data_IF_389761592948
#
_entry.id   IF_389761592948
#
_cell.length_a   1.000
_cell.length_b   1.000
_cell.length_c   1.000
_cell.angle_alpha   90.00
_cell.angle_beta   90.00
_cell.angle_gamma   90.00
#
_symmetry.space_group_name_H-M   'P 1'
#
loop_
_entity.id
_entity.type
_entity.pdbx_description
1 polymer ?
#
# COMPACT_ATOMS: atom_id res chain seq x y z
N UNK A 1 -23.53 46.91 0.57
CA UNK A 1 -23.25 46.01 0.02
C UNK A 1 -21.68 45.70 0.55
N UNK A 2 -21.98 44.27 1.04
CA UNK A 2 -20.57 44.24 1.62
C UNK A 2 -19.95 42.82 0.54
N UNK A 3 -18.50 43.51 -0.54
CA UNK A 3 -18.12 42.22 -1.17
C UNK A 3 -18.20 40.49 -0.23
N UNK A 4 -18.04 39.97 -0.82
CA UNK A 4 -18.18 38.34 -0.44
C UNK A 4 -16.38 37.80 -0.58
N UNK A 5 -16.23 37.08 0.74
CA UNK A 5 -14.85 37.14 0.99
C UNK A 5 -14.38 36.30 0.23
N UNK A 6 -13.48 36.57 -1.17
CA UNK A 6 -13.04 35.66 -1.92
C UNK A 6 -11.97 34.83 -1.38
N UNK A 7 -12.76 33.61 -1.68
CA UNK A 7 -12.31 31.74 -1.33
C UNK A 7 -10.29 32.15 -1.73
N UNK A 8 -9.63 32.37 -1.23
CA UNK A 8 -8.26 32.28 -1.68
C UNK A 8 -8.63 30.56 -0.99
N UNK A 9 -8.09 30.06 -2.17
CA UNK A 9 -7.84 28.58 -2.38
C UNK A 9 -6.39 28.19 -1.27
N UNK A 10 -6.20 27.88 -0.55
CA UNK A 10 -4.92 27.70 0.26
C UNK A 10 -3.99 26.89 -0.66
N UNK A 11 -2.33 27.05 -0.77
CA UNK A 11 -1.96 26.79 -1.88
C UNK A 11 -2.02 25.48 -1.45
N UNK A 12 -1.99 24.22 -2.49
CA UNK A 12 -1.86 22.92 -2.05
C UNK A 12 -0.37 22.60 -1.68
N UNK A 13 -0.25 22.14 -0.76
CA UNK A 13 0.99 22.34 -0.11
C UNK A 13 1.13 21.07 -1.02
N UNK A 14 2.70 20.92 -1.32
CA UNK A 14 3.19 19.76 -1.78
C UNK A 14 3.41 18.64 -1.30
N UNK A 15 2.49 18.20 -0.98
CA UNK A 15 2.45 16.76 -0.41
C UNK A 15 3.64 16.24 -0.59
N UNK A 16 4.80 15.68 0.58
CA UNK A 16 5.44 14.73 -0.58
C UNK A 16 4.62 13.48 -0.64
N UNK A 17 4.89 12.76 -1.92
CA UNK A 17 4.43 11.38 -2.06
C UNK A 17 4.80 10.46 -0.97
N UNK A 18 3.20 9.82 -0.82
CA UNK A 18 3.56 9.18 0.92
C UNK A 18 3.82 7.87 0.17
N UNK A 19 4.66 6.67 1.59
CA UNK A 19 5.34 5.75 1.65
C UNK A 19 4.21 4.76 0.43
N UNK A 20 3.00 4.85 0.73
CA UNK A 20 1.97 3.56 -0.23
C UNK A 20 2.28 4.28 -1.53
N UNK A 21 2.03 5.82 -2.04
CA UNK A 21 1.88 6.30 -3.19
C UNK A 21 3.25 6.24 -3.93
N UNK A 22 4.99 5.81 -3.15
CA UNK A 22 6.24 5.89 -3.76
C UNK A 22 5.57 4.35 -4.33
N UNK A 23 5.18 3.52 -3.30
CA UNK A 23 5.66 2.13 -4.39
C UNK A 23 4.61 1.99 -5.16
N UNK A 24 3.33 2.97 -5.69
CA UNK A 24 2.86 2.45 -6.63
C UNK A 24 2.98 3.10 -7.92
N UNK A 25 3.69 4.70 -7.32
CA UNK A 25 3.96 5.19 -9.32
C UNK A 25 5.19 4.22 -9.66
N UNK A 26 6.21 3.80 -8.88
CA UNK A 26 7.69 2.84 -9.49
C UNK A 26 6.83 2.35 -10.51
N UNK A 27 5.40 1.60 -10.20
CA UNK A 27 4.54 0.26 -10.93
C UNK A 27 3.80 1.04 -12.07
N UNK A 28 3.53 2.19 -12.44
CA UNK A 28 2.92 2.52 -13.58
C UNK A 28 3.84 3.15 -14.46
N UNK A 29 4.85 3.40 -14.15
CA UNK A 29 6.07 4.31 -15.16
C UNK A 29 7.06 3.44 -16.20
N UNK A 30 6.11 2.87 -17.41
CA UNK A 30 6.53 2.65 -18.23
C UNK A 30 8.37 3.34 -18.53
N UNK A 31 8.74 4.43 -17.79
CA UNK A 31 10.13 5.02 -18.61
C UNK A 31 10.47 5.54 -17.51
N UNK A 32 11.94 5.23 -17.29
CA UNK A 32 13.24 5.28 -16.45
C UNK A 32 13.19 6.34 -15.97
N UNK A 33 12.43 7.32 -15.56
CA UNK A 33 12.52 8.60 -14.92
C UNK A 33 12.01 8.43 -13.44
N UNK A 34 11.15 7.58 -13.07
CA UNK A 34 10.66 7.63 -11.72
C UNK A 34 11.49 6.70 -10.40
N UNK A 35 12.61 6.45 -10.86
CA UNK A 35 13.40 6.03 -9.54
C UNK A 35 14.19 7.02 -9.42
N UNK A 36 13.97 8.67 -10.04
CA UNK A 36 14.17 9.63 -9.16
C UNK A 36 13.73 10.13 -7.68
N UNK A 37 12.17 10.01 -7.46
CA UNK A 37 11.51 10.46 -6.77
C UNK A 37 11.12 8.95 -5.73
N UNK A 38 11.51 7.47 -5.49
CA UNK A 38 11.69 6.68 -4.58
C UNK A 38 11.80 7.46 -3.32
N UNK A 39 11.34 7.01 -1.88
CA UNK A 39 11.94 7.56 -0.84
C UNK A 39 13.28 6.60 -0.50
N UNK A 40 14.27 7.27 -0.37
CA UNK A 40 15.90 6.57 0.02
C UNK A 40 15.18 5.05 1.73
N UNK A 41 15.96 4.79 1.42
CA UNK A 41 15.40 3.38 2.40
C UNK A 41 15.52 3.73 3.92
N UNK A 42 16.60 4.69 4.13
CA UNK A 42 16.62 5.40 5.46
C UNK A 42 15.47 6.43 5.94
N UNK A 43 14.94 6.94 4.92
CA UNK A 43 13.77 7.61 4.97
C UNK A 43 12.41 6.97 5.83
N UNK A 44 12.48 5.84 4.91
CA UNK A 44 11.08 4.75 4.88
C UNK A 44 11.12 4.42 6.26
N UNK A 45 12.52 3.82 6.60
CA UNK A 45 13.08 3.51 7.98
C UNK A 45 12.38 4.16 8.94
N UNK A 46 13.03 5.65 9.12
CA UNK A 46 12.66 6.38 10.07
C UNK A 46 11.16 6.74 9.94
N UNK A 47 10.60 6.94 8.89
CA UNK A 47 9.11 7.22 8.92
C UNK A 47 8.02 5.81 9.56
N UNK A 48 8.80 4.60 9.26
CA UNK A 48 8.01 3.69 10.27
C UNK A 48 8.21 3.17 11.71
N UNK A 49 9.42 3.44 11.86
CA UNK A 49 9.60 3.67 13.10
C UNK A 49 9.13 4.74 14.04
N UNK A 50 8.97 5.86 13.62
CA UNK A 50 7.95 7.25 13.58
C UNK A 50 6.75 6.63 13.61
N UNK A 51 5.62 5.59 13.09
CA UNK A 51 4.54 5.29 12.88
C UNK A 51 3.96 6.18 11.65
N UNK A 52 3.53 5.78 10.45
CA UNK A 52 3.10 6.43 9.58
C UNK A 52 1.56 6.57 10.11
N UNK A 53 1.14 8.04 8.90
CA UNK A 53 0.57 8.82 8.89
C UNK A 53 -0.98 7.82 8.84
N UNK A 54 -2.41 8.02 9.34
CA UNK A 54 -3.33 7.30 8.86
C UNK A 54 -3.75 7.26 7.57
N UNK A 55 -3.72 8.22 6.74
CA UNK A 55 -3.40 8.57 5.37
C UNK A 55 -2.88 7.92 5.00
N UNK A 56 -1.80 7.10 4.96
CA UNK A 56 -1.42 6.00 4.40
C UNK A 56 -1.89 4.69 3.96
N UNK A 57 -2.88 4.39 4.96
CA UNK A 57 -3.89 3.47 5.27
C UNK A 57 -4.92 3.69 4.96
N UNK A 58 -5.32 5.04 4.23
CA UNK A 58 -6.34 5.31 3.69
C UNK A 58 -6.15 4.98 2.09
N UNK A 59 -4.93 5.73 1.96
CA UNK A 59 -4.18 5.80 0.67
C UNK A 59 -4.35 3.76 0.27
N UNK A 60 -3.66 3.23 1.03
CA UNK A 60 -3.67 1.46 0.63
C UNK A 60 -5.10 1.13 0.55
N UNK A 61 -5.97 1.47 1.35
CA UNK A 61 -7.42 1.09 1.29
C UNK A 61 -8.00 1.33 -0.55
N UNK A 62 -7.82 2.80 -0.79
CA UNK A 62 -7.98 3.38 -2.14
C UNK A 62 -7.56 2.72 -3.13
N UNK A 63 -6.26 2.05 -2.93
CA UNK A 63 -5.54 1.65 -4.13
C UNK A 63 -6.06 -0.35 -4.17
N UNK A 64 -6.30 -0.40 -2.83
CA UNK A 64 -6.90 -2.07 -3.13
C UNK A 64 -8.51 -1.94 -3.45
N UNK A 65 -8.78 -0.93 -3.36
CA UNK A 65 -10.63 -0.65 -3.38
C UNK A 65 -11.08 -1.80 -2.48
N UNK A 66 -10.82 -2.42 -0.98
CA UNK A 66 -11.49 -2.89 -0.20
C UNK A 66 -11.89 -1.77 0.67
N UNK A 67 -13.04 -2.74 1.67
CA UNK A 67 -13.57 -2.00 3.07
C UNK A 67 -12.46 -1.83 3.61
N UNK A 68 -12.54 -0.43 4.89
CA UNK A 68 -11.74 0.00 5.32
C UNK A 68 -11.15 -1.02 6.97
N UNK A 69 -12.45 -1.70 7.38
CA UNK A 69 -12.65 -2.83 8.37
C UNK A 69 -11.81 -4.49 7.57
N UNK A 70 -12.41 -4.45 6.75
CA UNK A 70 -11.63 -5.70 5.95
C UNK A 70 -9.85 -5.55 5.73
N UNK A 71 -9.75 -4.23 5.14
CA UNK A 71 -8.29 -4.07 5.40
C UNK A 71 -7.71 -4.40 6.70
N UNK A 72 -7.95 -3.33 7.88
CA UNK A 72 -7.66 -3.16 9.00
C UNK A 72 -7.41 -4.82 9.37
N UNK A 73 -8.73 -5.71 9.62
CA UNK A 73 -8.19 -6.91 9.52
C UNK A 73 -7.19 -7.97 9.12
N UNK A 74 -7.25 -8.03 7.64
CA UNK A 74 -6.21 -8.21 6.88
C UNK A 74 -4.79 -7.97 7.66
N UNK A 75 -4.48 -6.86 7.78
CA UNK A 75 -3.18 -6.42 9.16
C UNK A 75 -2.69 -6.71 10.01
N UNK A 76 -4.30 -7.23 10.77
CA UNK A 76 -3.98 -7.61 12.20
C UNK A 76 -4.36 -6.29 13.15
N UNK A 77 -5.03 -5.50 12.77
CA UNK A 77 -5.60 -4.00 13.48
C UNK A 77 -7.29 -4.37 13.82
N UNK A 78 -6.90 -4.67 15.65
CA UNK A 78 -8.41 -5.00 16.07
C UNK A 78 -9.54 -3.28 15.67
N UNK A 79 -10.75 -3.28 15.51
CA UNK A 79 -11.86 -2.15 15.38
C UNK A 79 -11.09 -0.96 16.72
N UNK A 80 -11.31 -1.51 17.86
CA UNK A 80 -10.99 -0.69 18.81
C UNK A 80 -9.13 -0.02 18.38
N UNK A 81 -8.37 -0.60 18.24
CA UNK A 81 -7.17 -0.28 17.65
C UNK A 81 -7.08 0.76 16.53
N UNK A 82 -8.10 0.42 15.63
CA UNK A 82 -8.26 1.36 14.16
C UNK A 82 -8.67 2.66 14.72
N UNK A 83 -9.93 3.11 16.20
CA UNK A 83 -10.55 4.24 16.20
C UNK A 83 -9.56 4.84 16.85
N UNK A 84 -8.56 4.20 17.53
CA UNK A 84 -7.82 4.81 18.36
C UNK A 84 -6.49 5.54 17.35
N UNK A 85 -6.52 5.18 16.64
CA UNK A 85 -5.35 5.43 15.33
C UNK A 85 -5.84 6.57 14.77
N UNK A 86 -7.20 6.21 14.43
CA UNK A 86 -7.76 7.40 13.35
C UNK A 86 -7.66 8.77 14.17
N UNK A 87 -8.29 8.90 15.81
CA UNK A 87 -8.07 9.67 16.64
C UNK A 87 -6.80 10.51 16.97
N UNK A 88 -5.87 9.65 17.10
CA UNK A 88 -4.48 10.01 17.17
C UNK A 88 -3.62 10.66 15.72
N UNK A 89 -4.27 10.43 14.86
CA UNK A 89 -4.02 10.50 13.09
C UNK A 89 -2.48 9.90 12.76
N UNK A 90 -1.74 8.71 13.60
CA UNK A 90 -1.00 7.96 13.40
C UNK A 90 -0.97 5.98 13.92
N UNK A 91 -0.10 5.36 12.86
CA UNK A 91 -0.38 4.33 12.79
C UNK A 91 0.38 3.71 14.06
N UNK A 92 1.18 2.88 15.06
CA UNK A 92 2.07 2.36 15.35
C UNK A 92 3.07 1.80 14.80
N UNK A 93 4.78 1.65 14.96
CA UNK A 93 5.43 1.05 14.19
C UNK A 93 4.91 -0.84 13.38
N UNK A 94 3.97 -1.44 14.23
CA UNK A 94 3.96 -2.35 13.82
C UNK A 94 2.93 -2.85 12.65
N UNK A 95 1.95 -1.54 13.14
CA UNK A 95 1.12 -1.66 11.82
C UNK A 95 1.64 -0.83 10.68
N UNK A 96 2.54 0.09 11.11
CA UNK A 96 2.77 0.84 9.51
C UNK A 96 4.15 -0.22 8.72
N UNK A 97 4.62 -0.92 9.37
CA UNK A 97 5.37 -2.40 8.76
C UNK A 97 4.36 -2.98 7.85
N UNK A 98 3.49 -3.20 8.65
CA UNK A 98 2.03 -3.97 8.01
C UNK A 98 1.48 -3.44 6.24
N UNK A 99 1.37 -1.85 6.70
CA UNK A 99 1.19 -1.14 5.63
C UNK A 99 1.95 -1.22 4.58
N UNK A 100 3.35 -0.81 4.88
CA UNK A 100 4.40 -0.90 3.70
C UNK A 100 4.26 -2.29 3.04
N UNK A 101 4.51 -3.66 3.58
CA UNK A 101 4.52 -4.69 3.54
C UNK A 101 3.39 -4.38 2.10
N UNK A 102 2.26 -4.35 2.51
CA UNK A 102 0.97 -4.61 1.20
C UNK A 102 1.07 -3.75 0.35
N UNK A 103 1.72 -2.43 0.61
CA UNK A 103 2.16 -1.25 -0.63
C UNK A 103 3.00 -2.06 -1.53
N UNK A 104 3.81 -2.57 -0.85
CA UNK A 104 5.20 -3.28 -1.58
C UNK A 104 4.05 -4.37 -2.68
N UNK A 105 3.87 -5.33 -1.77
CA UNK A 105 3.16 -6.25 -2.93
C UNK A 105 2.04 -6.16 -3.89
N UNK A 106 1.19 -4.81 -3.39
CA UNK A 106 0.67 -3.98 -4.56
C UNK A 106 1.93 -3.28 -5.70
N UNK A 107 2.62 -2.93 -5.56
CA UNK A 107 3.62 -2.24 -6.07
C UNK A 107 4.07 -3.87 -7.06
N UNK A 108 4.70 -4.31 -6.66
CA UNK A 108 5.10 -5.59 -7.38
C UNK A 108 3.89 -6.29 -8.36
N UNK A 109 3.07 -6.67 -8.16
CA UNK A 109 1.62 -7.09 -8.70
C UNK A 109 1.83 -6.41 -9.89
N UNK A 110 1.77 -5.28 -9.84
CA UNK A 110 1.40 -4.21 -10.86
C UNK A 110 2.08 -3.86 -11.32
N UNK A 111 3.76 -3.86 -11.51
CA UNK A 111 4.84 -4.42 -12.09
C UNK A 111 4.98 -5.42 -13.09
N UNK A 112 4.47 -6.41 -12.48
CA UNK A 112 4.40 -8.08 -13.12
C UNK A 112 2.72 -8.21 -13.90
N UNK A 113 2.25 -7.57 -13.33
CA UNK A 113 0.41 -8.35 -13.99
C UNK A 113 0.22 -6.75 -15.32
N UNK A 114 0.93 -5.78 -15.32
CA UNK A 114 0.62 -5.06 -16.47
C UNK A 114 -0.31 -4.13 -15.62
N UNK A 115 -0.27 -3.54 -14.39
CA UNK A 115 -1.33 -2.37 -14.22
C UNK A 115 -1.55 -2.03 -12.77
N UNK A 116 -2.11 -1.98 -11.87
CA UNK A 116 -3.18 -1.24 -10.75
C UNK A 116 -4.01 -2.20 -10.69
N UNK A 117 -4.72 -2.27 -11.67
CA UNK A 117 -6.15 -2.62 -11.97
C UNK A 117 -6.54 -4.48 -11.70
N UNK A 118 -5.43 -4.91 -12.51
CA UNK A 118 -4.75 -6.43 -12.84
C UNK A 118 -4.26 -7.25 -11.64
N UNK A 119 -3.22 -6.24 -10.63
CA UNK A 119 -2.81 -6.49 -9.12
C UNK A 119 -3.98 -6.60 -7.91
N UNK A 120 -4.65 -5.58 -8.20
CA UNK A 120 -5.98 -5.34 -7.42
C UNK A 120 -7.14 -6.66 -7.63
N UNK A 121 -7.10 -7.31 -8.60
CA UNK A 121 -7.70 -8.14 -9.08
C UNK A 121 -7.37 -9.86 -8.31
N UNK A 122 -6.29 -9.61 -8.70
CA UNK A 122 -5.05 -10.62 -8.64
C UNK A 122 -4.90 -11.07 -6.65
N UNK A 123 -4.46 -9.58 -6.26
CA UNK A 123 -4.40 -9.48 -4.94
C UNK A 123 -5.56 -10.02 -3.79
N UNK A 124 -6.75 -9.75 -4.95
CA UNK A 124 -8.12 -10.45 -4.05
C UNK A 124 -8.89 -11.47 -4.64
N UNK A 125 -7.98 -12.34 -5.34
CA UNK A 125 -8.47 -13.47 -5.63
C UNK A 125 -7.92 -14.89 -5.30
N UNK A 126 -8.59 -16.12 -5.17
CA UNK A 126 -7.67 -17.24 -4.50
C UNK A 126 -6.85 -17.45 -5.68
N UNK A 127 -5.71 -17.87 -5.40
CA UNK A 127 -4.42 -18.63 -6.13
C UNK A 127 -3.68 -19.70 -6.38
N UNK A 128 -4.18 -20.39 -7.45
CA UNK A 128 -3.72 -21.64 -7.45
C UNK A 128 -2.62 -22.22 -6.72
N UNK A 129 -1.82 -21.04 -7.15
CA UNK A 129 0.05 -21.51 -6.86
C UNK A 129 0.42 -20.73 -5.13
N UNK A 130 -1.20 -20.51 -4.22
CA UNK A 130 -0.84 -20.30 -2.60
C UNK A 130 -2.27 -21.79 -2.29
N UNK A 131 -2.49 -22.67 -2.90
CA UNK A 131 -3.69 -23.51 -2.66
C UNK A 131 -4.77 -23.24 -2.47
N UNK A 132 -5.13 -22.27 -3.12
CA UNK A 132 -6.30 -21.51 -3.13
C UNK A 132 -6.11 -20.63 -2.61
N UNK A 133 -5.56 -19.62 -1.91
CA UNK A 133 -5.80 -18.24 -0.55
C UNK A 133 -5.54 -17.98 -1.29
N UNK A 134 -6.33 -16.57 -0.93
CA UNK A 134 -6.00 -14.89 -1.29
C UNK A 134 -5.27 -14.24 -0.87
N UNK A 135 -4.09 -13.64 -1.88
CA UNK A 135 -2.45 -13.35 -1.82
C UNK A 135 -2.70 -12.64 -0.52
N UNK A 136 -3.82 -11.58 -0.50
CA UNK A 136 -3.87 -10.69 0.93
C UNK A 136 -4.18 -10.98 2.13
N UNK A 137 -5.02 -12.37 2.40
CA UNK A 137 -4.99 -12.89 3.09
C UNK A 137 -4.03 -13.83 3.82
N UNK A 138 -3.01 -14.03 2.61
CA UNK A 138 -2.18 -14.87 2.75
C UNK A 138 -0.62 -13.89 2.89
N UNK A 139 -0.67 -13.02 2.79
CA UNK A 139 0.28 -11.88 3.05
C UNK A 139 0.38 -11.18 4.72
N UNK A 140 -0.34 -11.58 5.49
CA UNK A 140 -0.96 -11.24 6.70
C UNK A 140 0.44 -11.43 8.02
N UNK A 141 1.24 -12.57 7.31
CA UNK A 141 2.34 -12.92 8.01
C UNK A 141 3.85 -12.22 7.04
N UNK A 142 4.89 -12.63 7.82
CA UNK A 142 5.99 -11.61 6.66
C UNK A 142 6.13 -13.31 5.88
N UNK A 143 6.16 -15.15 6.77
CA UNK A 143 6.24 -16.14 5.69
C UNK A 143 5.35 -15.62 4.03
N UNK A 144 4.14 -15.34 4.76
CA UNK A 144 3.03 -15.78 3.35
C UNK A 144 3.45 -14.46 2.68
N UNK A 145 3.74 -13.26 3.22
CA UNK A 145 3.86 -11.68 1.87
C UNK A 145 5.16 -12.45 1.31
N UNK A 146 6.23 -13.44 1.73
CA UNK A 146 7.11 -14.04 0.87
C UNK A 146 7.04 -15.13 -0.26
N UNK A 147 5.33 -15.83 -0.03
CA UNK A 147 5.37 -16.95 -0.72
C UNK A 147 4.36 -15.98 -1.59
N UNK A 148 3.94 -14.79 -1.10
CA UNK A 148 3.14 -14.21 -2.39
C UNK A 148 4.25 -13.56 -3.21
N UNK A 149 5.49 -13.02 -2.38
CA UNK A 149 6.62 -12.36 -3.85
C UNK A 149 6.81 -13.13 -4.70
N UNK A 150 7.22 -14.76 -3.80
CA UNK A 150 7.69 -15.74 -5.15
C UNK A 150 6.63 -15.98 -6.13
N UNK A 151 5.67 -16.56 -5.75
CA UNK A 151 4.83 -16.62 -6.91
C UNK A 151 4.72 -14.98 -8.20
N UNK A 152 4.61 -14.18 -7.66
CA UNK A 152 4.63 -12.99 -8.48
C UNK A 152 6.03 -13.25 -9.46
N UNK A 153 7.05 -13.50 -8.39
CA UNK A 153 8.17 -13.67 -9.41
C UNK A 153 8.03 -14.82 -10.01
N UNK A 154 7.99 -16.38 -9.78
CA UNK A 154 7.25 -16.85 -11.02
C UNK A 154 6.76 -16.98 -11.75
N UNK A 155 5.64 -16.18 -12.12
CA UNK A 155 4.66 -15.36 -12.96
C UNK A 155 6.01 -14.62 -13.65
N UNK A 156 6.78 -13.34 -13.30
CA UNK A 156 7.39 -12.89 -13.99
C UNK A 156 8.35 -13.17 -14.78
N UNK A 157 9.12 -14.21 -14.47
CA UNK A 157 10.04 -15.22 -15.05
C UNK A 157 9.25 -16.44 -16.18
N UNK A 158 7.88 -16.74 -16.17
CA UNK A 158 7.33 -17.80 -16.72
C UNK A 158 7.29 -19.27 -16.21
N UNK A 159 7.97 -19.46 -14.80
CA UNK A 159 7.99 -20.42 -14.39
C UNK A 159 6.54 -21.19 -13.75
N UNK A 160 5.91 -22.01 -14.30
CA UNK A 160 4.92 -22.45 -13.53
C UNK A 160 5.44 -23.59 -13.06
N UNK A 161 5.35 -24.30 -11.62
CA UNK A 161 5.07 -25.53 -11.23
C UNK A 161 3.59 -25.35 -10.07
#
# INVERSE_FOLDING_TARGET
MRPAPKKTKAPKAKLLPGVVDSYLRVSSDKAGKAAARSLAPTKMIKQVQGGLRVQELEALRDSLEVPMEKLASRLGISKATLHRRKAQGRLGPAESERVVRFARLMGKAAKVLGGIEEARQWLNSPQFGLGGAVPLDYAGTEIGAREVENLLGRIEYGVYS
#
